data_IF_939166452262
#
_entry.id   IF_939166452262
#
_cell.length_a   1.000
_cell.length_b   1.000
_cell.length_c   1.000
_cell.angle_alpha   90.00
_cell.angle_beta   90.00
_cell.angle_gamma   90.00
#
_symmetry.space_group_name_H-M   'P 1'
#
loop_
_entity.id
_entity.type
_entity.pdbx_description
1 polymer ?
#
# COMPACT_ATOMS: atom_id res chain seq x y z
N UNK A 1 -56.89 -7.17 31.46
CA UNK A 1 -55.90 -8.27 32.16
C UNK A 1 -55.16 -9.30 31.29
N UNK A 2 -56.23 -10.32 30.53
CA UNK A 2 -55.60 -11.10 29.47
C UNK A 2 -55.09 -10.29 28.31
N UNK A 3 -55.21 -9.40 27.57
CA UNK A 3 -54.77 -8.42 26.54
C UNK A 3 -53.37 -8.14 26.66
N UNK A 4 -53.05 -7.49 28.38
CA UNK A 4 -51.94 -6.79 28.48
C UNK A 4 -50.72 -7.78 28.47
N UNK A 5 -51.24 -8.97 29.20
CA UNK A 5 -49.96 -10.08 29.17
C UNK A 5 -49.82 -10.21 28.13
N UNK A 6 -50.97 -10.21 26.80
CA UNK A 6 -49.95 -10.82 25.18
C UNK A 6 -48.93 -9.19 24.93
N UNK A 7 -49.68 -8.52 25.22
CA UNK A 7 -48.31 -7.15 24.56
C UNK A 7 -47.22 -7.66 25.23
N UNK A 8 -47.42 -7.78 26.59
CA UNK A 8 -45.76 -7.62 27.33
C UNK A 8 -44.70 -8.82 27.04
N UNK A 9 -45.55 -9.74 26.76
CA UNK A 9 -45.18 -11.08 25.87
C UNK A 9 -44.56 -10.63 24.46
N UNK A 10 -45.66 -10.16 23.56
CA UNK A 10 -45.17 -10.02 22.25
C UNK A 10 -43.69 -9.01 22.24
N UNK A 11 -43.70 -8.20 23.06
CA UNK A 11 -42.60 -7.03 23.42
C UNK A 11 -41.50 -7.63 23.82
N UNK A 12 -41.67 -8.58 24.36
CA UNK A 12 -39.88 -9.11 25.11
C UNK A 12 -39.90 -10.34 23.98
N UNK A 13 -40.70 -10.93 23.23
CA UNK A 13 -40.56 -11.28 22.21
C UNK A 13 -39.35 -10.79 20.64
N UNK A 14 -40.17 -9.43 20.43
CA UNK A 14 -39.81 -8.42 19.60
C UNK A 14 -38.26 -7.82 20.13
N UNK A 15 -38.47 -7.52 21.52
CA UNK A 15 -37.23 -7.01 21.86
C UNK A 15 -35.89 -8.07 21.53
N UNK A 16 -35.92 -9.39 22.18
CA UNK A 16 -35.21 -10.52 21.86
C UNK A 16 -34.82 -10.77 20.40
N UNK A 17 -35.32 -10.70 19.24
CA UNK A 17 -35.55 -10.82 18.28
C UNK A 17 -34.64 -9.52 17.41
N UNK A 18 -34.94 -7.87 17.96
CA UNK A 18 -34.04 -7.28 17.55
C UNK A 18 -32.19 -7.25 18.53
N UNK A 19 -32.66 -7.93 19.42
CA UNK A 19 -30.92 -7.58 20.02
C UNK A 19 -30.08 -9.01 19.18
N UNK A 20 -30.71 -10.03 18.75
CA UNK A 20 -30.10 -11.24 17.92
C UNK A 20 -29.64 -10.90 16.81
N UNK A 21 -30.66 -10.11 16.11
CA UNK A 21 -30.70 -9.61 14.90
C UNK A 21 -28.90 -8.30 15.04
N UNK A 22 -28.94 -7.33 16.03
CA UNK A 22 -28.12 -6.86 16.14
C UNK A 22 -26.90 -7.64 16.36
N UNK A 23 -26.19 -8.38 17.09
CA UNK A 23 -25.27 -9.31 17.40
C UNK A 23 -25.34 -10.12 15.77
N UNK A 24 -25.84 -10.38 15.18
CA UNK A 24 -25.71 -10.80 14.15
C UNK A 24 -24.81 -9.83 13.27
N UNK A 25 -25.16 -9.14 12.95
CA UNK A 25 -24.84 -7.50 12.62
C UNK A 25 -23.42 -7.14 12.36
N UNK A 26 -23.21 -7.36 13.71
CA UNK A 26 -21.75 -6.89 14.85
C UNK A 26 -20.57 -8.64 14.16
N UNK A 27 -21.21 -9.53 14.21
CA UNK A 27 -20.35 -10.57 14.26
C UNK A 27 -20.09 -10.28 12.14
N UNK A 28 -21.11 -10.20 11.46
CA UNK A 28 -20.98 -9.60 9.82
C UNK A 28 -19.72 -9.23 9.76
N UNK A 29 -19.84 -7.60 10.38
CA UNK A 29 -19.15 -6.37 10.36
C UNK A 29 -17.53 -7.11 10.91
N UNK A 30 -17.56 -7.85 12.06
CA UNK A 30 -15.66 -7.92 12.50
C UNK A 30 -15.36 -9.46 11.63
N UNK A 31 -16.18 -9.77 10.81
CA UNK A 31 -15.66 -11.32 9.44
C UNK A 31 -15.30 -10.53 8.69
N UNK A 32 -16.01 -9.07 8.21
CA UNK A 32 -15.84 -8.22 6.98
C UNK A 32 -14.62 -7.65 7.34
N UNK A 33 -14.24 -6.81 8.62
CA UNK A 33 -13.01 -6.17 8.89
C UNK A 33 -11.37 -7.49 8.98
N UNK A 34 -11.83 -8.78 8.94
CA UNK A 34 -10.71 -9.86 9.35
C UNK A 34 -10.14 -9.98 8.17
N UNK A 35 -11.14 -10.25 7.36
CA UNK A 35 -11.41 -10.41 5.73
C UNK A 35 -10.36 -9.68 4.43
N UNK A 36 -10.59 -8.99 5.03
CA UNK A 36 -10.10 -7.34 4.55
C UNK A 36 -8.54 -7.36 5.11
N UNK A 37 -8.30 -7.64 6.40
CA UNK A 37 -7.01 -7.35 7.01
C UNK A 37 -5.93 -8.78 6.58
N UNK A 38 -6.97 -9.78 6.21
CA UNK A 38 -6.03 -11.12 5.58
C UNK A 38 -5.79 -10.89 4.26
N UNK A 39 -6.47 -10.41 3.30
CA UNK A 39 -5.77 -9.86 2.18
C UNK A 39 -4.79 -9.13 1.78
N UNK A 40 -4.90 -7.83 2.75
CA UNK A 40 -3.67 -6.93 2.77
C UNK A 40 -2.73 -7.61 3.40
N UNK A 41 -2.84 -8.44 4.14
CA UNK A 41 -1.76 -9.30 5.09
C UNK A 41 -1.09 -10.79 4.00
N UNK A 42 -1.88 -11.32 3.01
CA UNK A 42 -1.70 -12.13 1.91
C UNK A 42 -0.75 -10.81 0.48
N UNK A 43 -1.18 -10.10 0.65
CA UNK A 43 -0.47 -9.16 -0.03
C UNK A 43 1.27 -8.98 0.31
N UNK A 44 1.17 -8.74 1.45
CA UNK A 44 2.39 -8.38 2.25
C UNK A 44 3.29 -9.59 2.04
N UNK A 45 2.62 -11.04 2.21
CA UNK A 45 3.26 -12.05 1.75
C UNK A 45 3.57 -12.11 0.27
N UNK A 46 3.30 -11.98 -1.11
CA UNK A 46 3.29 -11.85 -2.37
C UNK A 46 4.61 -12.12 -2.33
N UNK A 47 5.30 -12.82 -3.03
CA UNK A 47 5.97 -13.26 -3.58
C UNK A 47 6.90 -11.80 -5.06
N UNK A 48 7.42 -10.72 -4.47
CA UNK A 48 7.63 -10.08 -5.02
C UNK A 48 9.05 -10.31 -6.05
N UNK A 49 9.34 -10.45 -7.06
CA UNK A 49 10.19 -10.60 -8.00
C UNK A 49 11.21 -9.10 -8.35
N UNK A 50 12.46 -9.56 -8.37
CA UNK A 50 12.67 -8.75 -8.63
C UNK A 50 13.75 -8.77 -10.16
N UNK A 51 13.40 -7.53 -10.81
CA UNK A 51 13.85 -7.37 -12.24
C UNK A 51 14.76 -6.11 -12.50
N UNK A 52 15.62 -5.41 -13.59
CA UNK A 52 16.25 -4.57 -13.68
C UNK A 52 15.02 -3.57 -14.87
N UNK A 53 15.09 -2.44 -14.62
CA UNK A 53 14.01 -1.68 -14.64
C UNK A 53 15.14 -0.26 -15.30
N UNK A 54 14.35 0.76 -15.94
CA UNK A 54 15.01 1.73 -16.66
C UNK A 54 14.11 3.31 -15.98
N UNK A 55 15.10 4.18 -15.50
CA UNK A 55 14.17 5.36 -15.09
C UNK A 55 13.50 6.20 -16.59
N UNK A 56 12.50 6.54 -17.03
CA UNK A 56 11.91 7.03 -18.37
C UNK A 56 11.79 8.30 -17.70
N UNK A 57 11.38 8.72 -17.00
CA UNK A 57 11.10 10.74 -16.65
C UNK A 57 11.06 10.38 -15.09
N UNK A 58 11.25 11.47 -14.68
CA UNK A 58 11.09 12.04 -13.13
C UNK A 58 10.33 13.43 -13.61
N UNK A 59 9.04 13.42 -12.84
CA UNK A 59 7.91 14.34 -12.72
C UNK A 59 8.27 15.07 -11.40
N UNK A 60 8.04 16.02 -10.97
CA UNK A 60 7.29 16.90 -9.58
C UNK A 60 6.09 17.38 -9.82
N UNK A 61 4.95 17.38 -8.76
CA UNK A 61 3.85 17.36 -8.51
C UNK A 61 3.84 18.67 -8.55
N UNK A 62 2.54 19.02 -9.70
CA UNK A 62 2.40 20.41 -9.54
C UNK A 62 1.70 20.62 -8.05
N UNK A 63 2.45 21.71 -7.69
CA UNK A 63 1.65 22.22 -6.37
C UNK A 63 2.30 21.63 -5.03
N UNK A 64 3.35 20.76 -5.08
CA UNK A 64 4.30 20.12 -4.16
C UNK A 64 6.23 19.50 -4.84
N UNK A 65 6.89 20.60 -4.77
CA UNK A 65 7.89 20.61 -4.96
C UNK A 65 8.86 19.93 -4.29
N UNK A 66 8.69 19.19 -3.33
CA UNK A 66 8.76 18.54 -2.34
C UNK A 66 8.63 16.84 -2.78
N UNK A 67 8.00 16.78 -3.53
CA UNK A 67 7.69 15.53 -4.11
C UNK A 67 7.24 15.03 -5.68
N UNK A 68 8.08 13.73 -5.95
CA UNK A 68 8.45 13.72 -7.14
C UNK A 68 7.90 11.90 -7.56
N UNK A 69 7.12 12.07 -8.62
CA UNK A 69 7.22 10.73 -9.14
C UNK A 69 8.00 10.08 -10.02
N UNK A 70 8.94 9.12 -10.28
CA UNK A 70 9.14 8.64 -10.53
C UNK A 70 9.36 7.68 -11.73
N UNK A 71 9.47 7.63 -12.90
CA UNK A 71 8.62 6.60 -14.38
C UNK A 71 10.01 5.78 -14.22
N UNK A 72 9.34 4.76 -14.82
CA UNK A 72 10.27 3.53 -15.20
C UNK A 72 9.64 2.15 -15.85
N UNK A 73 10.45 1.80 -16.95
CA UNK A 73 10.05 0.64 -17.64
C UNK A 73 11.22 -0.08 -17.25
N UNK A 74 10.73 -1.30 -17.29
CA UNK A 74 10.66 -2.55 -16.92
C UNK A 74 10.31 -4.21 -17.78
N UNK A 75 10.99 -4.96 -17.93
CA UNK A 75 10.88 -6.23 -18.82
C UNK A 75 10.40 -7.26 -18.19
N UNK A 76 9.56 -8.14 -18.23
CA UNK A 76 8.65 -9.37 -17.78
C UNK A 76 9.08 -10.20 -18.90
N UNK A 77 9.05 -11.28 -19.46
CA UNK A 77 9.38 -12.22 -20.51
C UNK A 77 9.33 -11.78 -21.57
N UNK A 78 9.80 -10.59 -22.01
CA UNK A 78 10.25 -9.52 -23.25
C UNK A 78 8.95 -8.91 -23.48
N UNK A 79 8.10 -8.58 -22.76
CA UNK A 79 7.13 -7.68 -22.46
C UNK A 79 7.58 -6.37 -21.55
N UNK A 80 7.22 -5.33 -22.54
CA UNK A 80 7.47 -4.15 -21.32
C UNK A 80 6.85 -3.77 -20.62
N UNK A 81 6.95 -3.38 -19.39
CA UNK A 81 6.32 -2.96 -18.48
C UNK A 81 6.29 -1.18 -18.41
N UNK A 82 5.08 -0.07 -17.44
CA UNK A 82 5.59 0.84 -16.80
C UNK A 82 5.40 0.89 -15.28
N UNK A 83 5.99 1.59 -14.67
CA UNK A 83 5.43 2.17 -13.43
C UNK A 83 5.80 3.52 -12.62
N UNK A 84 5.48 3.80 -11.61
CA UNK A 84 6.15 4.81 -11.37
C UNK A 84 6.64 4.74 -9.65
N UNK A 85 6.81 5.41 -8.86
CA UNK A 85 7.49 5.46 -7.80
C UNK A 85 7.31 7.21 -7.38
N UNK A 86 6.97 7.18 -6.10
CA UNK A 86 6.90 8.35 -4.87
C UNK A 86 7.74 8.78 -4.38
N UNK A 87 9.52 9.98 -4.52
CA UNK A 87 9.96 10.07 -3.64
C UNK A 87 10.03 11.74 -3.03
N UNK A 88 10.42 11.54 -1.67
CA UNK A 88 10.68 13.17 -1.10
C UNK A 88 11.87 13.45 -2.10
N UNK A 89 12.04 14.24 -2.32
CA UNK A 89 13.53 15.00 -2.81
C UNK A 89 14.00 16.19 -1.48
N UNK A 90 14.93 16.14 -1.22
CA UNK A 90 15.98 17.60 -0.26
C UNK A 90 15.82 18.57 -1.56
N UNK A 91 16.55 18.75 -2.97
CA UNK A 91 16.34 19.43 -4.01
C UNK A 91 16.12 18.80 -5.50
N UNK A 92 16.12 20.19 -5.99
CA UNK A 92 15.46 19.77 -7.53
C UNK A 92 16.67 19.11 -8.39
N UNK A 93 17.60 19.74 -8.30
CA UNK A 93 19.14 19.79 -8.71
C UNK A 93 19.65 18.54 -8.82
N UNK A 94 19.78 18.14 -9.96
CA UNK A 94 20.43 16.93 -10.36
C UNK A 94 19.30 15.38 -10.26
N UNK A 95 18.25 16.04 -10.02
CA UNK A 95 17.28 14.78 -10.57
C UNK A 95 17.27 13.92 -11.93
N UNK A 96 17.63 14.82 -13.32
CA UNK A 96 17.47 14.44 -14.38
C UNK A 96 18.90 13.56 -14.61
N UNK A 97 19.98 13.78 -13.85
CA UNK A 97 21.03 12.38 -14.01
C UNK A 97 20.20 11.19 -13.32
N UNK A 98 19.26 10.57 -12.98
CA UNK A 98 18.66 9.04 -12.84
C UNK A 98 18.04 9.30 -14.25
N UNK A 99 17.42 9.74 -15.16
CA UNK A 99 17.10 9.63 -16.19
C UNK A 99 17.80 8.68 -17.19
N UNK A 100 17.47 7.44 -17.86
CA UNK A 100 18.54 6.39 -18.14
C UNK A 100 19.04 5.41 -17.41
N UNK A 101 19.27 5.42 -16.10
CA UNK A 101 19.69 4.75 -15.25
C UNK A 101 19.04 3.43 -15.14
N UNK A 102 19.62 2.50 -14.83
CA UNK A 102 19.04 1.12 -14.32
C UNK A 102 18.63 0.38 -13.48
N UNK A 103 17.71 0.38 -12.57
CA UNK A 103 17.65 0.16 -10.77
C UNK A 103 16.73 -1.05 -10.65
N UNK A 104 17.31 -1.86 -9.83
CA UNK A 104 16.47 -3.36 -9.52
C UNK A 104 14.94 -2.68 -9.22
N UNK A 105 14.00 -2.98 -9.72
CA UNK A 105 12.41 -2.73 -9.36
C UNK A 105 11.82 -4.58 -9.26
N UNK A 106 11.38 -4.17 -8.30
CA UNK A 106 10.56 -4.98 -7.33
C UNK A 106 9.29 -4.98 -7.94
N UNK A 107 8.64 -6.38 -8.08
CA UNK A 107 7.26 -6.25 -9.11
C UNK A 107 6.34 -7.62 -8.45
N UNK A 108 5.13 -7.70 -8.00
CA UNK A 108 4.42 -8.39 -7.70
C UNK A 108 3.87 -9.35 -9.09
N UNK A 109 3.96 -10.70 -9.24
CA UNK A 109 3.79 -11.57 -10.25
C UNK A 109 2.64 -11.98 -11.08
N UNK A 110 1.32 -12.00 -9.48
CA UNK A 110 0.30 -11.48 -9.36
C UNK A 110 -0.76 -10.08 -9.88
N UNK A 111 0.60 -9.77 -9.89
CA UNK A 111 -0.21 -7.93 -9.93
C UNK A 111 1.01 -7.14 -10.81
N UNK A 112 1.53 -6.91 -11.90
CA UNK A 112 2.29 -6.29 -12.36
C UNK A 112 2.56 -4.77 -12.44
N UNK A 113 1.24 -4.35 -12.01
CA UNK A 113 1.45 -2.46 -12.08
C UNK A 113 1.73 -2.86 -10.73
N UNK A 114 1.71 -3.45 -9.40
CA UNK A 114 2.48 -3.13 -8.45
C UNK A 114 3.36 -3.36 -8.06
N UNK A 115 4.57 -2.24 -8.59
CA UNK A 115 5.21 -2.41 -8.49
C UNK A 115 6.33 -1.44 -8.18
N UNK A 116 8.06 -1.20 -7.90
CA UNK A 116 8.16 -0.01 -6.91
C UNK A 116 10.13 -0.50 -7.23
N UNK A 117 10.24 1.06 -7.35
CA UNK A 117 12.01 0.88 -7.55
C UNK A 117 13.14 0.95 -6.41
N UNK A 118 13.60 -0.54 -6.22
CA UNK A 118 14.55 -0.78 -5.06
C UNK A 118 15.50 0.49 -4.88
N UNK A 119 16.18 1.35 -3.96
CA UNK A 119 16.88 2.15 -4.03
C UNK A 119 17.74 1.36 -2.60
N UNK A 120 19.28 1.59 -3.08
CA UNK A 120 19.82 1.27 -1.78
C UNK A 120 19.94 2.56 -1.01
N UNK A 121 20.43 2.22 0.36
CA UNK A 121 20.55 3.71 1.18
C UNK A 121 21.70 4.59 0.65
N UNK A 122 22.72 4.44 0.15
CA UNK A 122 23.82 5.32 -1.00
C UNK A 122 23.44 5.66 -1.90
N UNK A 123 22.29 5.32 -2.70
CA UNK A 123 21.81 6.24 -3.75
C UNK A 123 20.56 7.25 -3.41
N UNK A 124 20.65 7.26 -1.94
CA UNK A 124 19.14 8.09 -1.59
C UNK A 124 20.47 9.51 -1.72
N UNK A 125 21.42 9.42 -1.13
CA UNK A 125 22.20 10.94 -0.52
C UNK A 125 22.48 10.78 -2.49
N UNK A 126 23.74 9.83 -2.67
CA UNK A 126 23.94 10.62 -4.54
C UNK A 126 22.82 11.33 -5.51
N UNK A 127 21.64 10.69 -4.99
CA UNK A 127 20.35 11.61 -5.55
C UNK A 127 19.71 12.93 -5.12
N UNK A 128 20.36 13.27 -4.07
CA UNK A 128 19.67 14.04 -2.80
C UNK A 128 18.19 14.23 -2.63
N UNK A 129 17.75 12.67 -2.44
CA UNK A 129 17.06 12.46 -2.08
C UNK A 129 16.35 12.00 -0.48
N UNK A 130 15.42 12.22 -0.16
CA UNK A 130 15.10 11.91 1.90
C UNK A 130 15.33 10.28 2.22
N UNK A 131 16.00 10.11 2.89
CA UNK A 131 16.02 8.26 2.73
C UNK A 131 14.98 8.58 4.16
N UNK A 132 13.89 7.78 4.25
CA UNK A 132 12.61 7.38 4.87
C UNK A 132 12.97 7.52 6.50
N UNK A 133 12.12 7.82 7.53
CA UNK A 133 12.60 7.68 8.72
C UNK A 133 12.30 6.58 9.02
N UNK A 134 11.30 5.99 8.48
CA UNK A 134 10.78 4.22 8.69
C UNK A 134 12.20 3.33 8.74
N UNK A 135 12.66 3.34 7.68
CA UNK A 135 13.86 2.61 7.37
C UNK A 135 15.19 3.02 8.00
N UNK A 136 15.36 4.58 8.70
CA UNK A 136 16.10 4.93 9.44
C UNK A 136 15.99 4.11 10.77
N UNK A 137 14.61 4.00 11.63
CA UNK A 137 14.87 3.37 12.53
C UNK A 137 14.86 1.80 12.33
N UNK A 138 14.39 1.40 11.25
CA UNK A 138 15.14 -0.83 11.31
C UNK A 138 16.59 -0.44 11.21
N UNK A 139 17.73 0.40 10.75
CA UNK A 139 19.01 0.63 10.93
C UNK A 139 19.30 0.56 12.03
N UNK A 140 19.03 1.63 13.29
CA UNK A 140 18.92 1.52 14.42
C UNK A 140 18.45 0.18 15.25
N UNK A 141 17.73 -0.95 15.21
CA UNK A 141 17.75 -1.86 15.20
C UNK A 141 18.28 -3.14 15.13
N UNK A 142 18.31 -3.41 13.80
CA UNK A 142 19.82 -4.13 13.17
C UNK A 142 21.34 -3.69 13.62
N UNK A 143 21.78 -3.13 14.19
CA UNK A 143 22.92 -3.08 14.93
C UNK A 143 22.93 -3.35 16.60
#
# INVERSE_FOLDING_TARGET
MAQDLKDVIFKTKISKLLFYLAVILIFIKIWSIKKENKKEFEVLKSDFTITNGVITRIVTKSGNPGSFFVYFSFTVEKVKFEGYSGYAFKFRAGSDKLIGRTFPVAFQQNNIENCEILLSKELFNDFFLTYPDSLNYVDKMIK
#
